data_IF_573105496384
#
_entry.id   IF_573105496384
#
_cell.length_a   1.000
_cell.length_b   1.000
_cell.length_c   1.000
_cell.angle_alpha   90.00
_cell.angle_beta   90.00
_cell.angle_gamma   90.00
#
_symmetry.space_group_name_H-M   'P 1'
#
loop_
_entity.id
_entity.type
_entity.pdbx_description
1 polymer ?
#
# COMPACT_ATOMS: atom_id res chain seq x y z
N UNK A 1 -2.75 38.59 2.37
CA UNK A 1 -3.99 37.90 2.65
C UNK A 1 -3.51 37.39 4.21
N UNK A 2 -2.04 37.02 4.41
CA UNK A 2 -1.67 36.05 5.91
C UNK A 2 -1.03 37.52 6.55
N UNK A 3 -0.49 38.98 6.36
CA UNK A 3 -0.33 39.70 7.34
C UNK A 3 -1.65 40.43 8.31
N UNK A 4 -3.05 40.06 7.48
CA UNK A 4 -4.34 40.79 8.44
C UNK A 4 -4.70 39.59 9.14
N UNK A 5 -4.72 38.44 8.75
CA UNK A 5 -5.10 37.37 9.31
C UNK A 5 -4.00 37.36 10.52
N UNK A 6 -3.19 37.66 10.11
CA UNK A 6 -1.82 38.21 12.09
C UNK A 6 -2.56 38.13 13.23
N UNK A 7 -2.43 39.59 12.43
CA UNK A 7 -2.59 41.09 12.99
C UNK A 7 -4.05 40.73 13.70
N UNK A 8 -5.12 40.34 13.14
CA UNK A 8 -6.38 39.89 14.06
C UNK A 8 -6.56 38.84 14.76
N UNK A 9 -5.85 37.73 14.35
CA UNK A 9 -6.05 36.12 15.33
C UNK A 9 -4.54 35.65 15.76
N UNK A 10 -3.32 36.42 15.84
CA UNK A 10 -2.43 36.22 16.26
C UNK A 10 -1.62 35.18 15.17
N UNK A 11 -0.29 35.35 15.23
CA UNK A 11 0.50 34.44 14.50
C UNK A 11 0.58 32.85 14.11
N UNK A 12 -0.21 32.30 15.12
CA UNK A 12 -0.49 31.09 15.11
C UNK A 12 -1.77 30.69 14.60
N UNK A 13 -2.45 31.46 14.14
CA UNK A 13 -3.63 31.07 14.28
C UNK A 13 -4.14 30.16 13.02
N UNK A 14 -3.20 30.37 11.88
CA UNK A 14 -3.22 29.17 11.01
C UNK A 14 -3.06 27.74 11.51
N UNK A 15 -2.04 27.50 11.73
CA UNK A 15 -1.47 26.63 12.61
C UNK A 15 -2.03 25.80 13.27
N UNK A 16 -3.07 26.64 14.12
CA UNK A 16 -4.20 25.97 15.08
C UNK A 16 -4.96 25.23 14.38
N UNK A 17 -5.81 26.07 13.01
CA UNK A 17 -6.70 25.55 12.27
C UNK A 17 -6.67 24.64 11.63
N UNK A 18 -4.98 24.26 10.86
CA UNK A 18 -4.71 23.13 10.98
C UNK A 18 -4.59 21.96 11.52
N UNK A 19 -3.85 22.38 12.51
CA UNK A 19 -4.18 20.79 13.69
C UNK A 19 -5.25 21.18 14.16
N UNK A 20 -6.89 21.53 13.91
CA UNK A 20 -8.10 21.22 14.50
C UNK A 20 -8.52 20.52 12.91
N UNK A 21 -8.07 21.08 11.82
CA UNK A 21 -8.63 20.12 10.72
C UNK A 21 -8.42 18.99 10.59
N UNK A 22 -7.22 18.55 11.05
CA UNK A 22 -6.39 17.60 11.12
C UNK A 22 -6.97 16.26 11.79
N UNK A 23 -7.74 17.20 12.86
CA UNK A 23 -8.38 16.66 13.95
C UNK A 23 -9.90 15.79 13.76
N UNK A 24 -10.22 16.34 12.89
CA UNK A 24 -11.38 16.45 12.59
C UNK A 24 -11.39 14.99 11.67
N UNK A 25 -10.45 15.63 10.33
CA UNK A 25 -10.40 14.33 9.45
C UNK A 25 -10.55 12.61 9.93
N UNK A 26 -9.33 12.94 10.80
CA UNK A 26 -8.99 12.04 11.76
C UNK A 26 -9.78 11.42 12.20
N UNK A 27 -10.71 12.38 13.11
CA UNK A 27 -11.88 11.56 13.64
C UNK A 27 -13.01 10.96 12.85
N UNK A 28 -13.57 11.67 11.51
CA UNK A 28 -14.20 11.16 10.85
C UNK A 28 -13.44 9.82 10.03
N UNK A 29 -12.86 9.95 10.01
CA UNK A 29 -11.96 8.38 9.15
C UNK A 29 -11.02 7.68 10.06
N UNK A 30 -11.08 7.29 11.37
CA UNK A 30 -10.30 6.42 11.86
C UNK A 30 -10.69 5.35 11.42
N UNK A 31 -11.96 5.11 11.65
CA UNK A 31 -12.39 3.03 10.82
C UNK A 31 -12.90 3.13 9.46
N UNK A 32 -12.16 4.02 9.01
CA UNK A 32 -11.86 3.68 7.44
C UNK A 32 -10.81 3.38 6.86
N UNK A 33 -10.21 3.19 5.62
CA UNK A 33 -9.21 2.54 5.05
C UNK A 33 -8.32 3.92 4.43
N UNK A 34 -7.14 3.88 4.67
CA UNK A 34 -6.16 5.32 4.62
C UNK A 34 -5.72 5.01 3.45
N UNK A 35 -5.27 5.96 2.26
CA UNK A 35 -4.32 5.84 1.02
C UNK A 35 -2.80 5.99 1.89
N UNK A 36 -2.00 5.93 1.03
CA UNK A 36 -0.09 5.82 1.53
C UNK A 36 0.11 7.45 1.96
N UNK A 37 -0.46 8.67 0.96
CA UNK A 37 -0.27 9.90 1.36
C UNK A 37 -1.20 10.49 2.45
N UNK A 38 -2.09 10.10 3.07
CA UNK A 38 -3.01 10.12 4.01
C UNK A 38 -2.89 9.56 5.55
N UNK A 39 -1.72 9.05 5.56
CA UNK A 39 -0.69 8.49 6.86
C UNK A 39 0.60 8.90 7.01
N UNK A 40 1.14 9.65 8.36
CA UNK A 40 2.43 9.88 8.91
C UNK A 40 3.39 8.98 8.54
N UNK A 41 2.85 7.66 8.69
CA UNK A 41 3.67 6.35 8.28
C UNK A 41 3.74 5.25 7.99
N UNK A 42 4.07 4.59 6.55
CA UNK A 42 3.27 3.90 5.74
C UNK A 42 3.93 2.41 6.63
N UNK A 43 2.31 1.54 6.04
CA UNK A 43 2.74 0.57 6.74
C UNK A 43 4.27 -0.32 6.71
N UNK A 44 4.66 -1.16 6.94
CA UNK A 44 6.23 -1.98 6.80
C UNK A 44 6.18 -3.28 7.09
N UNK A 45 6.52 -4.07 6.62
CA UNK A 45 7.09 -5.60 7.20
C UNK A 45 8.14 -5.71 7.59
N UNK A 46 8.12 -6.20 8.99
CA UNK A 46 9.12 -6.02 9.90
C UNK A 46 10.45 -7.05 9.02
N UNK A 47 11.78 -6.22 9.30
CA UNK A 47 13.04 -6.77 8.77
C UNK A 47 13.36 -6.72 7.38
N UNK A 48 12.67 -5.94 6.18
CA UNK A 48 13.08 -5.84 5.20
C UNK A 48 13.37 -4.69 4.83
N UNK A 49 14.39 -4.14 4.28
CA UNK A 49 14.57 -2.91 4.40
C UNK A 49 14.63 -2.43 2.82
N UNK A 50 14.25 -3.17 2.04
CA UNK A 50 13.22 -2.65 0.44
C UNK A 50 12.15 -2.57 -0.05
N UNK A 51 11.39 -1.74 0.94
CA UNK A 51 10.27 -1.44 1.34
C UNK A 51 9.41 -0.06 0.28
N UNK A 52 10.53 0.82 0.10
CA UNK A 52 10.28 1.83 -0.03
C UNK A 52 9.77 2.22 -1.61
N UNK A 53 9.77 1.54 -2.60
CA UNK A 53 9.46 1.23 -4.08
C UNK A 53 7.83 0.08 -4.30
N UNK A 54 8.09 -0.73 -3.12
CA UNK A 54 6.73 -1.97 -3.27
C UNK A 54 7.23 -2.92 -3.99
N UNK A 55 8.30 -2.73 -4.38
CA UNK A 55 9.72 -3.95 -5.31
C UNK A 55 9.37 -5.74 -4.24
N UNK A 56 8.94 -5.08 -2.62
CA UNK A 56 9.19 -5.99 -2.06
C UNK A 56 7.88 -7.11 -1.99
N UNK A 57 7.11 -7.01 -2.59
CA UNK A 57 5.41 -7.91 -3.09
C UNK A 57 5.90 -8.77 -4.37
N UNK A 58 6.83 -8.06 -5.39
CA UNK A 58 7.07 -8.56 -6.44
C UNK A 58 8.25 -9.34 -6.04
N UNK A 59 9.06 -9.20 -5.08
CA UNK A 59 10.81 -10.00 -5.10
C UNK A 59 9.88 -11.35 -4.07
N UNK A 60 8.89 -11.27 -3.00
CA UNK A 60 8.05 -12.25 -1.92
C UNK A 60 7.42 -12.77 -3.37
N UNK A 61 6.63 -12.39 -4.08
CA UNK A 61 5.83 -13.93 -5.07
C UNK A 61 6.54 -14.40 -5.72
N UNK A 62 8.02 -13.99 -6.34
CA UNK A 62 8.94 -14.28 -6.59
C UNK A 62 9.57 -15.59 -6.09
N UNK A 63 9.59 -15.28 -5.06
CA UNK A 63 10.23 -16.72 -3.80
C UNK A 63 9.20 -17.36 -3.45
N UNK A 64 8.04 -17.18 -3.74
CA UNK A 64 6.94 -18.34 -3.66
C UNK A 64 6.58 -19.08 -5.17
N UNK A 65 7.25 -18.47 -6.17
CA UNK A 65 7.06 -19.64 -7.38
C UNK A 65 7.80 -20.55 -7.47
N UNK A 66 7.32 -22.01 -8.21
CA UNK A 66 8.43 -23.23 -8.08
C UNK A 66 9.80 -22.87 -8.70
N UNK A 67 10.56 -23.66 -8.47
CA UNK A 67 12.55 -23.72 -9.17
C UNK A 67 11.96 -23.86 -10.20
N UNK A 68 12.25 -23.13 -11.39
CA UNK A 68 12.10 -23.18 -12.63
C UNK A 68 10.86 -22.89 -13.44
N UNK A 69 10.07 -22.17 -12.56
CA UNK A 69 8.89 -21.54 -12.93
C UNK A 69 9.08 -21.06 -14.88
N UNK A 70 8.31 -20.70 -15.81
CA UNK A 70 8.74 -20.32 -16.82
C UNK A 70 8.16 -19.00 -17.18
N UNK A 71 8.09 -18.12 -16.21
CA UNK A 71 8.25 -16.56 -15.66
C UNK A 71 8.41 -16.39 -14.54
N UNK A 72 8.55 -15.13 -14.49
CA UNK A 72 8.72 -14.22 -13.27
C UNK A 72 8.00 -12.85 -12.99
N UNK A 73 7.85 -12.25 -11.68
CA UNK A 73 7.22 -11.29 -11.54
C UNK A 73 8.06 -9.94 -11.41
N UNK A 74 7.60 -8.74 -12.50
CA UNK A 74 8.95 -7.78 -12.37
C UNK A 74 7.59 -6.34 -12.07
N UNK A 75 8.44 -5.77 -11.19
CA UNK A 75 8.27 -4.29 -11.39
C UNK A 75 7.67 -3.84 -12.72
N UNK A 76 7.07 -2.75 -12.93
CA UNK A 76 6.81 -2.26 -14.42
C UNK A 76 7.20 -1.33 -14.96
N UNK A 77 8.04 -1.62 -15.61
CA UNK A 77 9.12 -0.43 -15.78
C UNK A 77 8.64 0.50 -17.81
N UNK A 78 7.67 -0.35 -18.32
CA UNK A 78 7.57 0.45 -19.41
C UNK A 78 6.40 -0.05 -19.45
N UNK A 79 5.51 -0.90 -19.29
CA UNK A 79 4.02 -1.24 -19.93
C UNK A 79 3.31 -1.76 -19.29
N UNK A 80 1.74 -1.91 -19.70
CA UNK A 80 0.53 -2.02 -18.68
C UNK A 80 1.13 -2.97 -17.75
N UNK A 81 0.70 -3.18 -16.41
CA UNK A 81 0.97 -4.00 -15.49
C UNK A 81 -0.33 -5.19 -15.68
N UNK A 82 0.03 -6.54 -15.75
CA UNK A 82 -0.63 -7.89 -16.13
C UNK A 82 -1.55 -8.02 -15.33
N UNK A 83 -1.31 -7.31 -13.73
CA UNK A 83 -2.18 -7.36 -12.49
C UNK A 83 -2.25 -5.90 -11.66
N UNK A 84 -3.28 -5.88 -11.12
CA UNK A 84 -3.34 -4.65 -10.15
C UNK A 84 -3.68 -5.74 -9.12
N UNK A 85 -3.27 -5.55 -8.04
CA UNK A 85 -2.98 -6.04 -6.77
C UNK A 85 -3.66 -5.43 -5.79
N UNK A 86 -4.95 -5.22 -5.01
CA UNK A 86 -5.03 -4.55 -3.72
C UNK A 86 -5.21 -5.38 -2.49
N UNK A 87 -4.92 -5.02 -1.72
CA UNK A 87 -4.97 -5.18 -0.31
C UNK A 87 -5.04 -4.56 0.74
N UNK A 88 -5.35 -4.92 2.12
CA UNK A 88 -5.46 -3.93 3.28
C UNK A 88 -4.65 -4.17 4.04
N UNK A 89 -3.86 -3.87 4.84
CA UNK A 89 -3.20 -3.83 6.24
C UNK A 89 -3.61 -3.48 7.90
N UNK A 90 -4.51 -4.09 7.78
CA UNK A 90 -5.01 -3.50 8.95
C UNK A 90 -4.22 -3.06 10.78
N UNK A 91 -4.95 -2.31 11.60
CA UNK A 91 -4.58 -2.01 12.86
C UNK A 91 -3.82 -3.45 13.51
N UNK A 92 -3.78 -4.18 13.32
CA UNK A 92 -2.97 -5.00 13.88
C UNK A 92 -2.07 -5.49 12.99
N UNK A 93 -1.84 -5.60 11.91
CA UNK A 93 -0.83 -5.80 10.74
C UNK A 93 -1.09 -6.79 10.58
N UNK A 94 -2.18 -7.12 9.85
CA UNK A 94 -2.91 -8.20 9.38
C UNK A 94 -3.36 -7.59 8.13
N UNK A 95 -2.86 -8.72 7.12
CA UNK A 95 -3.22 -8.53 5.66
C UNK A 95 -4.66 -9.16 5.13
N UNK A 96 -5.31 -8.07 4.82
CA UNK A 96 -7.16 -8.28 4.78
C UNK A 96 -7.37 -8.10 3.10
N UNK A 97 -8.41 -8.28 2.94
CA UNK A 97 -9.38 -7.92 1.48
C UNK A 97 -8.18 -8.27 0.08
N UNK A 98 -7.55 -9.29 0.18
CA UNK A 98 -6.61 -9.36 -0.99
C UNK A 98 -7.72 -9.72 -2.04
N UNK A 99 -7.09 -8.86 -3.46
CA UNK A 99 -8.48 -8.43 -4.26
C UNK A 99 -7.39 -8.16 -5.53
N UNK A 100 -7.42 -8.99 -7.21
CA UNK A 100 -7.38 -8.21 -8.44
C UNK A 100 -8.15 -7.71 -8.85
N UNK A 101 -7.73 -5.80 -8.68
CA UNK A 101 -8.50 -4.83 -9.54
C UNK A 101 -8.56 -5.00 -11.38
N UNK A 102 -7.45 -5.38 -11.18
CA UNK A 102 -7.16 -5.05 -13.15
C UNK A 102 -6.17 -6.59 -13.29
N UNK A 103 -6.79 -7.19 -14.28
CA UNK A 103 -5.61 -8.24 -15.30
C UNK A 103 -5.90 -8.34 -16.66
N UNK A 104 -4.60 -8.36 -16.96
CA UNK A 104 -4.43 -8.90 -18.62
C UNK A 104 -4.88 -10.51 -18.71
N UNK A 105 -6.02 -10.77 -19.61
CA UNK A 105 -6.17 -12.15 -19.87
C UNK A 105 -5.19 -12.87 -21.26
N UNK A 106 -4.01 -12.90 -20.80
CA UNK A 106 -3.21 -13.92 -21.62
C UNK A 106 -3.07 -15.24 -20.58
N UNK A 107 -3.85 -15.92 -21.93
CA UNK A 107 -3.89 -17.83 -21.57
C UNK A 107 -2.97 -18.10 -21.06
N UNK A 108 -1.66 -17.76 -21.66
CA UNK A 108 -0.15 -17.96 -21.11
C UNK A 108 0.39 -18.34 -19.58
N UNK A 109 -0.38 -17.32 -18.40
CA UNK A 109 -0.02 -16.99 -17.35
C UNK A 109 -2.01 -17.84 -16.75
N UNK A 110 -2.65 -18.33 -17.34
CA UNK A 110 -3.89 -18.48 -16.48
C UNK A 110 -3.75 -19.23 -15.06
N UNK A 111 -3.93 -18.55 -14.35
CA UNK A 111 -4.01 -19.15 -12.80
C UNK A 111 -2.76 -18.63 -11.81
N UNK A 112 -2.14 -17.49 -12.35
CA UNK A 112 -0.96 -17.20 -11.94
C UNK A 112 -2.04 -16.18 -10.53
N UNK A 113 -3.28 -15.52 -11.17
CA UNK A 113 -4.22 -15.15 -10.01
C UNK A 113 -4.46 -15.74 -8.44
N UNK A 114 -4.73 -17.34 -8.79
CA UNK A 114 -4.51 -17.73 -7.50
C UNK A 114 -3.53 -17.50 -6.82
N UNK A 115 -2.14 -18.20 -7.28
CA UNK A 115 -1.18 -17.73 -6.61
C UNK A 115 -0.87 -16.77 -5.65
N UNK A 116 -1.18 -15.90 -6.55
CA UNK A 116 -0.94 -14.22 -6.24
C UNK A 116 -2.10 -13.55 -4.79
N UNK A 117 -3.31 -14.03 -5.21
CA UNK A 117 -4.16 -14.45 -3.92
C UNK A 117 -4.04 -14.94 -2.68
N UNK A 118 -3.54 -16.11 -2.85
CA UNK A 118 -3.29 -17.09 -2.12
C UNK A 118 -1.49 -16.68 -0.98
N UNK A 119 -0.30 -16.50 -1.72
CA UNK A 119 0.26 -15.60 -1.27
C UNK A 119 0.60 -14.60 -0.61
N UNK A 120 0.01 -13.51 -1.35
CA UNK A 120 -0.47 -12.34 -0.27
C UNK A 120 -1.38 -12.68 0.79
N UNK A 121 -2.48 -13.06 0.45
CA UNK A 121 -3.25 -13.25 2.11
C UNK A 121 -2.46 -14.14 3.30
N UNK A 122 -0.93 -14.70 3.00
CA UNK A 122 -0.39 -15.01 3.97
C UNK A 122 0.89 -14.70 4.80
N UNK A 123 1.27 -12.75 3.72
CA UNK A 123 2.24 -12.11 4.38
C UNK A 123 1.70 -11.95 5.97
N UNK A 124 2.19 -11.72 6.21
CA UNK A 124 2.38 -11.55 8.02
C UNK A 124 3.40 -10.72 8.22
N UNK A 125 3.44 -10.31 10.12
CA UNK A 125 4.46 -9.47 10.52
C UNK A 125 4.59 -8.12 9.96
N UNK A 126 3.43 -7.56 9.62
CA UNK A 126 3.54 -5.84 9.69
C UNK A 126 3.38 -5.51 10.83
N UNK A 127 4.40 -3.98 10.46
CA UNK A 127 4.22 -2.80 11.47
C UNK A 127 2.65 -1.79 10.54
N UNK A 128 1.73 -1.50 11.05
CA UNK A 128 0.87 -0.97 10.86
C UNK A 128 1.15 0.27 10.22
N UNK A 129 0.58 0.86 9.34
CA UNK A 129 0.22 2.21 8.98
C UNK A 129 -0.10 3.36 10.01
N UNK A 130 0.22 4.30 10.66
CA UNK A 130 -0.18 5.24 11.68
C UNK A 130 -0.46 7.13 11.08
N UNK A 131 -1.47 7.21 11.99
CA UNK A 131 -1.64 8.68 12.14
C UNK A 131 -1.68 9.10 13.37
N UNK A 132 -0.64 10.01 13.41
CA UNK A 132 -0.13 10.47 15.14
C UNK A 132 0.53 9.69 16.32
N UNK A 133 0.49 8.29 15.30
CA UNK A 133 1.59 7.21 16.24
C UNK A 133 -0.21 6.20 16.98
N UNK A 134 -0.89 6.41 16.07
CA UNK A 134 -2.47 5.76 16.39
C UNK A 134 -2.11 4.88 15.27
N UNK A 135 -2.43 3.23 15.05
CA UNK A 135 -2.53 2.23 14.20
C UNK A 135 -3.51 2.80 13.44
N UNK A 136 -3.63 2.71 11.92
CA UNK A 136 -4.72 2.68 11.28
C UNK A 136 -4.85 1.88 10.26
N UNK A 137 -5.52 1.19 9.45
CA UNK A 137 -5.84 0.06 8.51
C UNK A 137 -5.64 1.20 7.19
N UNK A 138 -4.95 0.48 6.12
CA UNK A 138 -4.12 1.35 5.26
C UNK A 138 -4.44 0.35 3.41
N UNK A 139 -4.45 1.12 2.81
CA UNK A 139 -4.70 0.25 1.39
C UNK A 139 -3.58 0.19 0.32
N UNK A 140 -3.00 -0.99 0.27
CA UNK A 140 -1.95 -1.39 -0.65
C UNK A 140 -2.64 -1.54 -2.45
N UNK A 141 -1.97 -0.72 -2.96
CA UNK A 141 -2.07 -1.15 -4.10
C UNK A 141 -1.08 -1.45 -5.49
N UNK A 142 -0.49 -2.63 -5.96
CA UNK A 142 0.43 -2.80 -6.75
C UNK A 142 0.11 -3.22 -8.12
N UNK A 143 0.68 -2.44 -9.31
CA UNK A 143 0.81 -3.33 -10.39
C UNK A 143 2.04 -4.32 -10.15
N UNK A 144 1.78 -5.36 -10.71
CA UNK A 144 2.76 -6.47 -11.24
C UNK A 144 2.58 -6.99 -12.72
N UNK A 145 4.07 -6.82 -13.36
CA UNK A 145 4.28 -7.16 -14.70
C UNK A 145 4.94 -9.00 -14.61
N UNK A 146 4.95 -9.55 -15.63
CA UNK A 146 5.00 -10.97 -16.11
C UNK A 146 5.88 -11.01 -16.98
N UNK A 147 7.52 -11.22 -16.70
CA UNK A 147 8.07 -11.46 -17.90
C UNK A 147 8.26 -13.00 -17.83
N UNK A 148 8.50 -13.41 -18.87
CA UNK A 148 8.37 -14.62 -19.26
C UNK A 148 10.29 -15.59 -19.23
N UNK A 149 10.09 -16.63 -18.49
CA UNK A 149 11.14 -17.22 -18.72
C UNK A 149 11.90 -18.06 -19.70
N UNK A 150 13.25 -17.96 -20.04
CA UNK A 150 14.10 -18.19 -21.03
C UNK A 150 13.87 -19.59 -20.83
#
# INVERSE_FOLDING_TARGET
MDSLIKEKFGDNFVDKLELVADSLFFEEKKNTTFEYYEVDTWAMRKNNEDQLGGDFIINYLNEKLPPKSSFRFVSNIVDRPHYVIEFTVDKQGETKNVEIKERNNTEKFKGTDKIILNEISKIKDWTPASIRNEPVTAKFQRGVAIESGE
#
